data_IF_588366446668
#
_entry.id   IF_588366446668
#
_cell.length_a   1.000
_cell.length_b   1.000
_cell.length_c   1.000
_cell.angle_alpha   90.00
_cell.angle_beta   90.00
_cell.angle_gamma   90.00
#
_symmetry.space_group_name_H-M   'P 1'
#
loop_
_entity.id
_entity.type
_entity.pdbx_description
1 polymer ?
#
# COMPACT_ATOMS: atom_id res chain seq x y z
N UNK A 1 3.00 -7.55 21.94
CA UNK A 1 3.41 -6.56 23.01
C UNK A 1 2.59 -5.38 22.34
N UNK A 2 2.31 -4.98 23.18
CA UNK A 2 1.03 -3.74 22.66
C UNK A 2 2.14 -2.62 22.79
N UNK A 3 2.09 -2.02 21.33
CA UNK A 3 3.02 -0.86 21.40
C UNK A 3 1.89 0.46 21.46
N UNK A 4 2.12 1.03 22.80
CA UNK A 4 1.82 2.12 23.35
C UNK A 4 1.75 2.99 21.96
N UNK A 5 0.40 3.51 21.63
CA UNK A 5 0.03 4.09 20.44
C UNK A 5 0.36 5.60 20.84
N UNK A 6 1.70 6.28 20.58
CA UNK A 6 2.00 7.53 20.56
C UNK A 6 1.25 8.46 19.58
N UNK A 7 0.04 9.35 20.44
CA UNK A 7 -0.32 10.54 19.39
C UNK A 7 0.27 10.96 18.30
N UNK A 8 0.04 11.31 17.31
CA UNK A 8 0.53 12.22 16.30
C UNK A 8 0.44 13.24 16.68
N UNK A 9 1.57 13.93 16.76
CA UNK A 9 1.18 15.83 16.57
C UNK A 9 0.39 16.56 15.45
N UNK A 10 0.15 16.97 15.84
CA UNK A 10 -0.89 18.04 14.82
C UNK A 10 -0.39 18.42 13.83
N UNK A 11 0.93 18.46 13.64
CA UNK A 11 2.04 19.33 12.36
C UNK A 11 2.20 17.78 11.84
N UNK A 12 2.25 16.82 11.67
CA UNK A 12 2.26 15.40 11.25
C UNK A 12 1.16 15.18 10.19
N UNK A 13 -0.33 15.77 10.78
CA UNK A 13 -1.48 15.41 10.12
C UNK A 13 -1.48 16.76 8.79
N UNK A 14 -2.42 16.31 7.68
CA UNK A 14 -2.13 17.05 6.67
C UNK A 14 -2.84 18.01 7.04
N UNK A 15 -3.65 17.99 8.04
CA UNK A 15 -4.45 19.95 8.34
C UNK A 15 -3.25 20.41 9.14
N UNK A 16 -1.97 20.15 9.75
CA UNK A 16 -1.09 20.63 10.31
C UNK A 16 0.23 21.30 9.32
N UNK A 17 0.62 20.64 8.20
CA UNK A 17 1.16 20.46 6.66
C UNK A 17 0.38 21.41 5.81
N UNK A 18 -0.27 21.68 6.05
CA UNK A 18 -1.26 22.81 4.98
C UNK A 18 -1.10 24.16 5.72
N UNK A 19 -1.34 24.12 6.88
CA UNK A 19 -1.08 24.96 8.15
C UNK A 19 0.10 25.59 8.11
N UNK A 20 0.93 25.26 8.34
CA UNK A 20 2.48 25.41 8.18
C UNK A 20 2.42 26.21 6.38
N UNK A 21 2.48 25.65 5.66
CA UNK A 21 2.12 26.28 4.49
C UNK A 21 1.34 27.80 4.26
N UNK A 22 0.57 28.07 4.94
CA UNK A 22 -0.45 28.95 5.05
C UNK A 22 0.15 29.76 5.79
N UNK A 23 0.66 29.48 7.26
CA UNK A 23 1.26 30.75 8.04
C UNK A 23 2.48 31.25 7.52
N UNK A 24 3.51 30.23 6.71
CA UNK A 24 4.34 30.86 6.02
C UNK A 24 4.27 32.14 5.12
N UNK A 25 2.87 31.45 4.14
CA UNK A 25 1.87 32.52 3.06
C UNK A 25 1.82 33.81 3.50
N UNK A 26 1.21 33.55 4.86
CA UNK A 26 0.49 34.85 5.72
C UNK A 26 1.63 35.46 6.17
N UNK A 27 2.75 34.62 6.57
CA UNK A 27 4.08 36.07 7.24
C UNK A 27 4.54 36.47 5.81
N UNK A 28 4.58 35.91 5.37
CA UNK A 28 5.86 36.38 3.36
C UNK A 28 4.60 37.56 2.65
N UNK A 29 3.06 37.04 2.69
CA UNK A 29 2.36 37.98 1.93
C UNK A 29 1.53 39.35 2.86
N UNK A 30 1.77 38.86 4.07
CA UNK A 30 1.25 39.79 5.25
C UNK A 30 3.20 40.81 5.56
N UNK A 31 3.95 40.14 5.35
CA UNK A 31 5.44 41.22 4.92
C UNK A 31 5.34 41.98 3.56
N UNK A 32 5.19 41.41 2.80
CA UNK A 32 5.11 41.97 0.75
C UNK A 32 3.64 43.51 1.40
N UNK A 33 2.75 42.69 2.02
CA UNK A 33 1.74 43.88 2.16
C UNK A 33 2.37 45.14 2.89
N UNK A 34 2.68 44.56 3.77
CA UNK A 34 3.48 45.89 5.31
C UNK A 34 4.27 46.75 4.21
N UNK A 35 5.57 46.49 3.80
CA UNK A 35 6.25 47.15 2.92
C UNK A 35 5.43 47.78 1.72
N UNK A 36 4.84 47.11 0.70
CA UNK A 36 3.62 48.17 -0.30
C UNK A 36 3.26 49.05 0.32
N UNK A 37 2.47 48.99 1.71
CA UNK A 37 1.57 50.05 2.17
C UNK A 37 2.69 50.63 3.76
N UNK A 38 3.75 50.74 3.45
CA UNK A 38 4.57 50.91 4.50
C UNK A 38 4.14 52.69 4.56
N UNK A 39 4.14 53.21 3.81
CA UNK A 39 3.94 54.56 4.09
C UNK A 39 2.38 55.30 4.41
N UNK A 40 1.49 54.21 4.04
CA UNK A 40 0.20 54.36 4.78
C UNK A 40 0.13 53.59 6.35
N UNK A 41 0.89 52.88 6.46
CA UNK A 41 1.05 52.02 7.91
C UNK A 41 1.54 52.95 8.60
N UNK A 42 2.76 53.73 8.73
CA UNK A 42 3.37 55.19 9.17
C UNK A 42 2.50 56.28 9.37
N UNK A 43 1.67 56.52 8.14
CA UNK A 43 0.56 57.60 8.35
C UNK A 43 -0.73 57.45 9.35
N UNK A 44 -0.74 55.96 9.15
CA UNK A 44 -2.41 55.50 10.48
C UNK A 44 -1.37 55.70 11.62
N UNK A 45 -0.46 54.79 12.20
CA UNK A 45 0.31 55.01 13.34
C UNK A 45 0.65 56.40 13.77
N UNK A 46 1.22 57.32 13.30
CA UNK A 46 1.39 58.38 13.38
C UNK A 46 -0.26 59.31 13.60
N UNK A 47 -0.94 58.87 13.47
CA UNK A 47 -2.73 59.63 13.66
C UNK A 47 -2.80 58.98 15.26
N UNK A 48 -3.56 59.99 15.91
CA UNK A 48 -3.84 59.34 17.48
C UNK A 48 -5.03 58.38 17.45
N UNK A 49 -5.56 58.07 16.82
CA UNK A 49 -6.35 56.68 16.09
C UNK A 49 -5.68 55.53 16.10
N UNK A 50 -4.98 55.67 14.79
CA UNK A 50 -3.76 54.69 14.91
C UNK A 50 -2.68 54.52 15.76
N UNK A 51 -2.41 54.61 16.27
CA UNK A 51 -1.13 55.02 17.59
C UNK A 51 -2.14 53.59 18.47
N UNK A 52 -3.21 54.36 19.27
CA UNK A 52 -4.09 53.65 20.34
C UNK A 52 -4.35 51.95 19.60
N UNK A 53 -4.95 51.96 18.21
CA UNK A 53 -5.38 50.26 17.78
C UNK A 53 -4.16 50.13 17.50
N UNK A 54 -2.86 50.26 16.86
CA UNK A 54 -1.74 49.80 17.14
C UNK A 54 -1.12 49.28 18.37
N UNK A 55 -1.13 49.92 19.29
CA UNK A 55 -0.81 49.52 20.79
C UNK A 55 -1.85 48.56 21.32
N UNK A 56 -3.22 48.72 21.30
CA UNK A 56 -4.26 47.49 21.53
C UNK A 56 -3.92 46.50 20.77
N UNK A 57 -3.30 46.08 19.29
CA UNK A 57 -3.06 44.89 18.77
C UNK A 57 -1.99 44.37 19.24
N UNK A 58 -0.64 45.08 19.36
CA UNK A 58 0.74 44.70 20.30
C UNK A 58 0.31 44.41 21.36
N UNK A 59 -0.53 44.88 22.04
CA UNK A 59 -0.82 44.78 23.84
C UNK A 59 -1.89 43.08 23.59
N UNK A 60 -2.31 42.56 23.15
CA UNK A 60 -3.48 41.60 22.68
C UNK A 60 -2.45 40.58 21.70
N UNK A 61 -1.14 41.15 21.12
CA UNK A 61 -0.35 39.97 20.51
C UNK A 61 0.52 39.41 22.12
N UNK A 62 1.04 40.49 22.62
CA UNK A 62 2.20 40.18 23.64
C UNK A 62 1.32 39.77 25.05
N UNK A 63 0.09 39.61 25.10
CA UNK A 63 -0.82 39.13 26.40
C UNK A 63 -1.48 37.49 25.59
N UNK A 64 -1.83 37.20 24.30
CA UNK A 64 -1.80 35.91 23.93
C UNK A 64 -0.03 34.79 23.88
N UNK A 65 0.54 35.87 23.53
CA UNK A 65 1.92 35.08 23.85
C UNK A 65 2.32 34.83 25.67
N UNK A 66 1.58 35.80 26.60
CA UNK A 66 2.59 35.64 27.88
C UNK A 66 1.31 34.75 28.31
N UNK A 67 0.11 35.02 28.56
CA UNK A 67 -1.32 33.99 28.81
C UNK A 67 -1.36 32.88 28.32
N UNK A 68 -0.92 31.37 28.84
CA UNK A 68 -1.04 30.14 28.45
C UNK A 68 -2.71 29.67 28.15
N UNK A 69 -3.74 30.57 28.84
CA UNK A 69 -5.09 30.24 28.33
C UNK A 69 -5.39 30.81 27.12
N UNK A 70 -4.89 32.10 26.61
CA UNK A 70 -5.14 32.73 25.46
C UNK A 70 -4.41 32.33 24.35
N UNK A 71 -3.19 31.70 24.87
CA UNK A 71 -2.66 30.78 24.07
C UNK A 71 -2.86 29.75 23.29
N UNK A 72 -3.60 29.04 24.36
CA UNK A 72 -4.36 28.32 24.05
C UNK A 72 -5.16 27.93 23.34
N UNK A 73 -6.48 29.24 23.48
CA UNK A 73 -7.66 29.50 22.39
C UNK A 73 -7.35 30.01 21.22
N UNK A 74 -6.25 30.65 21.24
CA UNK A 74 -5.99 31.03 19.41
C UNK A 74 -5.31 30.05 18.80
N UNK A 75 -4.64 28.72 19.70
CA UNK A 75 -4.06 28.11 19.07
C UNK A 75 -5.18 26.97 18.44
N UNK A 76 -6.37 26.62 19.19
CA UNK A 76 -7.55 26.07 19.30
C UNK A 76 -8.28 26.76 17.89
N UNK A 77 -8.44 28.05 17.97
CA UNK A 77 -9.07 28.55 16.86
C UNK A 77 -8.31 28.07 15.54
N UNK A 78 -6.97 28.78 15.48
CA UNK A 78 -6.17 28.23 14.72
C UNK A 78 -6.34 26.87 13.95
N UNK A 79 -6.30 25.96 14.15
CA UNK A 79 -6.67 24.62 14.52
C UNK A 79 -8.07 24.04 13.99
N UNK A 80 -9.47 24.86 14.15
CA UNK A 80 -10.11 24.68 13.85
C UNK A 80 -10.57 25.56 12.56
N UNK A 81 -10.17 26.65 12.24
CA UNK A 81 -9.70 27.15 10.64
C UNK A 81 -9.26 26.66 9.93
N UNK A 82 -7.97 26.13 10.05
CA UNK A 82 -7.32 25.33 9.40
C UNK A 82 -7.73 24.15 8.86
N UNK A 83 -8.63 23.14 9.58
CA UNK A 83 -9.45 21.83 9.64
C UNK A 83 -10.63 22.26 8.75
N UNK A 84 -11.23 23.61 8.66
CA UNK A 84 -12.26 23.72 7.89
C UNK A 84 -11.95 23.98 6.51
N UNK A 85 -10.80 24.92 6.61
CA UNK A 85 -9.84 25.14 4.64
C UNK A 85 -9.14 23.72 4.31
N UNK A 86 -8.77 22.84 5.33
CA UNK A 86 -8.27 21.49 4.76
C UNK A 86 -9.47 20.67 3.77
N UNK A 87 -10.85 20.68 5.22
CA UNK A 87 -11.56 19.84 4.59
C UNK A 87 -12.41 20.32 3.49
N UNK A 88 -11.82 21.70 2.77
CA UNK A 88 -12.24 22.04 1.48
C UNK A 88 -11.46 21.31 0.26
N UNK A 89 -10.45 20.71 0.81
CA UNK A 89 -9.55 20.56 -0.34
C UNK A 89 -9.23 18.90 -0.21
N UNK A 90 -9.25 18.11 0.68
CA UNK A 90 -8.87 17.17 1.10
C UNK A 90 -9.76 16.26 2.13
N UNK A 91 -10.62 14.82 1.42
CA UNK A 91 -11.52 14.32 1.92
C UNK A 91 -11.54 14.08 3.55
N UNK A 92 -11.46 14.44 4.85
CA UNK A 92 -10.81 14.03 6.27
C UNK A 92 -12.40 12.86 6.74
N UNK A 93 -13.10 12.48 5.72
CA UNK A 93 -13.69 11.39 6.40
C UNK A 93 -13.51 9.90 6.26
N UNK A 94 -12.68 9.95 7.61
CA UNK A 94 -12.05 8.44 7.46
C UNK A 94 -13.07 6.78 6.64
N UNK A 95 -14.82 6.80 6.91
CA UNK A 95 -14.90 6.12 6.34
C UNK A 95 -14.89 6.48 4.86
N UNK A 96 -14.89 7.84 4.12
CA UNK A 96 -14.61 8.10 3.08
C UNK A 96 -13.36 7.06 2.33
N UNK A 97 -12.18 7.50 3.24
CA UNK A 97 -10.74 7.19 2.93
C UNK A 97 -10.86 5.38 2.85
N UNK A 98 -12.02 4.95 3.75
CA UNK A 98 -11.83 3.60 3.56
C UNK A 98 -13.04 2.67 2.72
N UNK A 99 -13.93 3.60 2.40
CA UNK A 99 -14.79 3.12 1.13
C UNK A 99 -13.64 3.26 -0.34
N UNK A 100 -12.89 4.23 -0.10
CA UNK A 100 -12.08 4.30 -1.45
C UNK A 100 -10.58 3.48 -1.67
N UNK A 101 -10.40 2.72 -0.17
CA UNK A 101 -9.54 1.59 -0.53
C UNK A 101 -10.46 0.22 -0.71
N UNK A 102 -11.17 0.11 -0.44
CA UNK A 102 -12.76 -0.83 -0.63
C UNK A 102 -12.47 -0.50 -2.52
N UNK A 103 -12.63 0.29 -2.95
CA UNK A 103 -12.61 0.34 -4.64
C UNK A 103 -11.23 0.08 -4.70
N UNK A 104 -10.27 0.64 -4.72
CA UNK A 104 -8.77 0.33 -4.98
C UNK A 104 -8.76 -1.30 -4.38
N UNK A 105 -8.78 -1.94 -3.48
CA UNK A 105 -8.25 -3.37 -3.52
C UNK A 105 -9.55 -4.08 -4.46
N UNK A 106 -10.59 -3.80 -4.86
CA UNK A 106 -11.29 -3.90 -6.12
C UNK A 106 -10.79 -4.22 -7.17
N UNK A 107 -10.21 -2.61 -7.68
CA UNK A 107 -9.46 -2.98 -8.97
C UNK A 107 -7.84 -3.73 -8.91
N UNK A 108 -7.57 -3.68 -7.71
CA UNK A 108 -6.31 -4.38 -7.81
C UNK A 108 -6.00 -6.16 -7.83
N UNK A 109 -7.26 -6.09 -6.91
CA UNK A 109 -7.88 -7.73 -7.37
C UNK A 109 -7.93 -8.10 -8.49
N UNK A 110 -8.51 -7.20 -9.27
CA UNK A 110 -8.45 -7.48 -11.07
C UNK A 110 -7.57 -7.49 -12.33
N UNK A 111 -6.96 -6.88 -11.29
CA UNK A 111 -5.22 -6.15 -12.28
C UNK A 111 -4.59 -7.70 -11.75
N UNK A 112 -4.36 -8.08 -10.42
CA UNK A 112 -3.87 -9.19 -10.07
C UNK A 112 -4.38 -10.55 -10.22
N UNK A 113 -5.62 -10.63 -10.68
CA UNK A 113 -6.18 -11.83 -11.14
C UNK A 113 -5.66 -12.17 -12.98
N UNK A 114 -6.07 -10.91 -13.87
CA UNK A 114 -5.11 -10.99 -14.94
C UNK A 114 -3.99 -11.27 -14.89
N UNK A 115 -2.97 -11.00 -13.98
CA UNK A 115 -1.45 -10.60 -14.45
C UNK A 115 -1.33 -13.24 -13.33
N UNK A 116 -1.82 -12.88 -12.46
CA UNK A 116 -1.91 -14.40 -12.39
C UNK A 116 -1.99 -15.38 -13.86
N UNK A 117 -3.30 -15.31 -14.24
CA UNK A 117 -3.36 -15.64 -15.65
C UNK A 117 -2.49 -15.54 -17.05
N UNK A 118 -1.67 -13.96 -16.91
CA UNK A 118 -1.05 -14.39 -18.24
C UNK A 118 0.28 -15.14 -17.47
N UNK A 119 0.75 -15.00 -16.27
CA UNK A 119 1.59 -15.76 -16.05
C UNK A 119 1.81 -17.40 -15.86
N UNK A 120 0.19 -17.59 -15.48
CA UNK A 120 0.26 -19.23 -15.68
C UNK A 120 0.26 -19.50 -17.13
N UNK A 121 -0.17 -19.22 -18.20
CA UNK A 121 0.05 -19.14 -19.69
C UNK A 121 1.36 -18.95 -20.19
N UNK A 122 2.41 -18.11 -19.36
CA UNK A 122 3.83 -18.17 -20.08
C UNK A 122 4.45 -19.51 -19.37
N UNK A 123 4.01 -20.08 -18.41
CA UNK A 123 4.86 -21.01 -17.49
C UNK A 123 4.20 -22.17 -18.25
N UNK A 124 3.20 -21.82 -18.83
CA UNK A 124 2.61 -23.08 -19.94
C UNK A 124 4.05 -23.44 -20.80
N UNK A 125 3.87 -22.18 -21.30
CA UNK A 125 4.93 -22.57 -23.08
C UNK A 125 6.30 -22.51 -22.63
N UNK A 126 6.41 -21.99 -21.12
CA UNK A 126 7.72 -22.36 -21.31
C UNK A 126 8.39 -23.68 -20.34
N UNK A 127 7.48 -25.07 -19.94
CA UNK A 127 7.12 -25.68 -19.78
C UNK A 127 7.17 -26.85 -21.07
N UNK A 128 6.39 -26.46 -22.35
CA UNK A 128 6.79 -26.78 -23.25
C UNK A 128 7.69 -27.00 -23.72
N UNK A 129 8.59 -25.51 -23.97
CA UNK A 129 10.05 -25.97 -24.26
C UNK A 129 10.79 -26.75 -23.56
N UNK A 130 10.49 -26.25 -22.29
CA UNK A 130 12.24 -27.37 -21.48
C UNK A 130 11.65 -29.17 -22.31
N UNK A 131 10.17 -29.47 -22.30
CA UNK A 131 9.81 -30.91 -22.67
C UNK A 131 10.39 -31.40 -23.93
N UNK A 132 9.95 -30.02 -25.31
CA UNK A 132 10.65 -30.14 -26.55
C UNK A 132 12.04 -30.44 -26.15
N UNK A 133 13.02 -29.60 -25.52
CA UNK A 133 14.61 -29.45 -25.36
C UNK A 133 14.79 -30.91 -25.12
N UNK A 134 14.16 -31.36 -23.94
CA UNK A 134 14.58 -32.71 -23.66
C UNK A 134 14.70 -33.56 -24.98
N UNK A 135 13.15 -33.67 -25.32
CA UNK A 135 13.60 -34.60 -26.26
C UNK A 135 14.42 -34.36 -27.51
N UNK A 136 14.20 -32.94 -28.44
CA UNK A 136 15.65 -32.55 -28.90
C UNK A 136 17.05 -32.98 -28.27
N UNK A 137 17.09 -33.24 -27.22
CA UNK A 137 18.59 -33.46 -26.94
C UNK A 137 18.70 -35.13 -26.68
N UNK A 138 17.94 -36.02 -26.37
CA UNK A 138 17.65 -37.36 -26.14
C UNK A 138 18.14 -38.04 -27.77
N UNK A 139 16.86 -37.08 -29.01
CA UNK A 139 16.85 -37.33 -30.22
C UNK A 139 18.92 -37.32 -30.75
N UNK A 140 19.18 -35.97 -30.30
CA UNK A 140 20.79 -35.76 -30.78
C UNK A 140 22.10 -36.42 -30.31
N UNK A 141 21.47 -36.89 -29.05
CA UNK A 141 22.44 -37.67 -28.41
C UNK A 141 22.29 -38.87 -29.10
N UNK A 142 20.87 -39.62 -28.89
CA UNK A 142 21.05 -40.64 -30.04
C UNK A 142 21.75 -41.07 -31.41
N UNK A 143 21.79 -40.00 -32.36
CA UNK A 143 21.95 -39.99 -33.81
C UNK A 143 23.46 -39.59 -33.75
N UNK A 144 24.46 -38.93 -32.49
CA UNK A 144 25.26 -38.73 -32.11
C UNK A 144 26.09 -40.14 -31.93
N UNK A 145 25.31 -41.13 -31.16
CA UNK A 145 25.83 -42.35 -30.70
C UNK A 145 25.71 -42.93 -31.93
N UNK A 146 24.53 -42.96 -32.96
CA UNK A 146 24.58 -43.76 -34.20
C UNK A 146 26.05 -43.61 -34.85
N UNK A 147 26.49 -42.17 -34.89
CA UNK A 147 27.27 -41.79 -35.89
C UNK A 147 28.51 -42.02 -35.18
N UNK A 148 28.77 -42.28 -34.06
CA UNK A 148 29.96 -42.55 -33.48
C UNK A 148 30.19 -44.34 -34.00
N UNK A 149 29.22 -45.16 -33.76
CA UNK A 149 28.91 -46.54 -34.01
C UNK A 149 29.54 -46.79 -35.71
N UNK A 150 28.96 -45.28 -36.85
CA UNK A 150 29.55 -45.83 -37.72
C UNK A 150 31.16 -45.00 -38.40
N UNK A 151 31.55 -44.50 -37.19
CA UNK A 151 33.01 -43.60 -37.65
C UNK A 151 32.59 -42.16 -38.01
N UNK A 152 31.21 -41.55 -37.75
CA UNK A 152 31.18 -40.67 -38.70
C UNK A 152 31.36 -39.56 -37.52
N UNK A 153 32.75 -39.16 -37.56
CA UNK A 153 33.02 -37.99 -36.55
C UNK A 153 32.47 -36.72 -36.35
N UNK A 154 32.43 -36.62 -37.82
CA UNK A 154 32.14 -34.77 -37.77
C UNK A 154 30.49 -34.86 -37.47
N UNK A 155 29.91 -35.89 -37.75
CA UNK A 155 28.24 -35.85 -37.51
C UNK A 155 28.08 -36.51 -35.93
N UNK A 156 28.90 -37.11 -35.45
CA UNK A 156 28.74 -37.12 -33.83
C UNK A 156 29.08 -36.03 -33.32
N UNK A 157 30.17 -35.15 -33.73
CA UNK A 157 30.20 -33.88 -32.86
C UNK A 157 29.77 -32.59 -33.27
N UNK A 158 28.78 -32.59 -33.90
CA UNK A 158 28.01 -31.31 -34.47
C UNK A 158 26.67 -32.07 -33.55
N UNK A 159 26.02 -33.25 -33.60
CA UNK A 159 24.67 -33.64 -32.99
C UNK A 159 25.08 -33.23 -31.28
N UNK A 160 26.52 -33.96 -30.66
CA UNK A 160 26.97 -33.50 -29.56
C UNK A 160 26.57 -31.98 -28.67
N UNK A 161 27.41 -31.31 -29.73
CA UNK A 161 27.26 -29.62 -29.90
C UNK A 161 26.14 -28.94 -29.64
N UNK A 162 24.61 -29.52 -30.53
CA UNK A 162 23.74 -29.01 -30.87
C UNK A 162 22.94 -29.48 -29.07
N UNK A 163 22.96 -30.90 -29.11
CA UNK A 163 22.71 -31.28 -27.31
C UNK A 163 23.20 -30.63 -26.32
N UNK A 164 24.42 -30.08 -26.53
CA UNK A 164 25.17 -29.36 -25.58
C UNK A 164 24.03 -27.83 -25.34
N UNK A 165 24.07 -26.93 -26.10
CA UNK A 165 23.53 -25.93 -26.21
C UNK A 165 21.88 -26.72 -25.59
N UNK A 166 21.22 -27.16 -26.33
CA UNK A 166 20.11 -27.15 -25.93
C UNK A 166 19.95 -27.79 -24.28
N UNK A 167 20.91 -28.54 -23.53
CA UNK A 167 20.69 -28.80 -22.30
C UNK A 167 21.35 -27.11 -21.61
N UNK A 168 22.06 -26.71 -21.63
CA UNK A 168 22.77 -25.30 -21.55
C UNK A 168 21.32 -24.13 -21.03
N UNK A 169 20.59 -24.36 -22.55
CA UNK A 169 19.03 -23.76 -22.54
C UNK A 169 18.33 -23.64 -21.85
N UNK A 170 18.35 -24.95 -21.46
CA UNK A 170 16.58 -25.93 -21.04
C UNK A 170 17.27 -25.95 -19.35
N UNK A 171 18.64 -25.64 -18.39
CA UNK A 171 18.61 -25.07 -17.20
C UNK A 171 18.65 -24.02 -17.24
N UNK A 172 18.52 -22.80 -17.90
CA UNK A 172 18.51 -21.64 -17.43
C UNK A 172 16.73 -21.58 -17.87
N UNK A 173 15.78 -21.93 -18.47
CA UNK A 173 14.22 -22.45 -18.78
C UNK A 173 13.99 -23.06 -17.32
N UNK A 174 14.45 -23.96 -16.68
CA UNK A 174 14.21 -24.32 -15.71
C UNK A 174 14.07 -23.79 -14.13
N UNK A 175 15.60 -23.02 -14.27
CA UNK A 175 15.76 -21.67 -13.39
C UNK A 175 14.54 -20.53 -13.48
N UNK A 176 14.32 -20.00 -14.48
CA UNK A 176 13.33 -19.31 -14.83
C UNK A 176 11.79 -20.14 -14.65
N UNK A 177 11.52 -21.12 -14.54
CA UNK A 177 10.15 -21.83 -14.67
C UNK A 177 10.02 -21.83 -12.83
N UNK A 178 10.92 -22.24 -12.03
CA UNK A 178 10.75 -22.23 -10.55
C UNK A 178 10.84 -20.45 -10.00
N UNK A 179 11.28 -19.11 -10.64
CA UNK A 179 11.05 -17.67 -10.30
C UNK A 179 9.89 -17.65 -10.52
N UNK A 180 8.99 -18.23 -11.96
CA UNK A 180 7.63 -18.03 -12.43
C UNK A 180 7.04 -18.47 -11.51
N UNK A 181 6.94 -19.79 -10.54
CA UNK A 181 6.14 -20.66 -9.87
C UNK A 181 6.07 -19.72 -8.44
N UNK A 182 7.73 -19.04 -8.12
CA UNK A 182 7.12 -18.15 -7.13
C UNK A 182 6.07 -17.17 -6.75
N UNK A 183 6.80 -16.46 -8.47
CA UNK A 183 5.44 -15.68 -8.25
C UNK A 183 3.94 -15.67 -8.44
N UNK A 184 3.35 -17.14 -9.34
CA UNK A 184 2.38 -17.48 -9.04
C UNK A 184 1.83 -17.70 -8.02
N UNK A 185 2.72 -18.62 -6.66
CA UNK A 185 2.36 -19.19 -5.30
C UNK A 185 1.73 -17.98 -4.74
N UNK A 186 2.98 -16.90 -4.80
CA UNK A 186 2.77 -15.53 -3.72
C UNK A 186 1.65 -14.69 -4.54
N UNK A 187 1.24 -14.37 -5.63
CA UNK A 187 0.19 -14.15 -6.11
C UNK A 187 -1.08 -14.32 -5.85
N UNK A 188 -1.54 -16.07 -5.99
CA UNK A 188 -2.03 -17.01 -5.83
C UNK A 188 -2.64 -16.12 -4.30
N UNK A 189 -1.79 -16.21 -3.27
CA UNK A 189 -2.13 -16.39 -1.77
C UNK A 189 -2.70 -15.11 -1.52
N UNK A 190 -1.65 -14.21 -1.85
CA UNK A 190 -2.10 -12.65 -2.13
C UNK A 190 -3.25 -12.37 -2.30
N UNK A 191 -3.80 -12.97 -3.45
CA UNK A 191 -5.20 -12.87 -3.88
C UNK A 191 -6.16 -13.01 -3.12
N UNK A 192 -5.83 -14.63 -2.70
CA UNK A 192 -7.01 -15.35 -1.89
C UNK A 192 -7.16 -14.28 -0.14
N UNK A 193 -5.71 -13.68 0.26
CA UNK A 193 -5.94 -12.75 1.83
C UNK A 193 -6.60 -11.38 1.28
N UNK A 194 -6.25 -10.87 0.31
CA UNK A 194 -7.13 -9.57 -0.25
C UNK A 194 -8.39 -9.75 -0.66
N UNK A 195 -8.82 -10.28 -1.22
CA UNK A 195 -10.41 -10.97 -1.41
C UNK A 195 -11.43 -10.71 0.08
N UNK A 196 -10.41 -11.80 0.86
CA UNK A 196 -10.98 -11.89 2.00
C UNK A 196 -10.85 -10.50 3.08
N UNK A 197 -10.01 -9.97 2.54
CA UNK A 197 -9.63 -8.60 3.12
C UNK A 197 -10.64 -7.76 2.80
N UNK A 198 -11.35 -7.33 1.28
CA UNK A 198 -11.81 -6.64 0.90
C UNK A 198 -13.39 -6.61 1.28
N UNK A 199 -13.64 -7.93 1.63
CA UNK A 199 -15.18 -8.47 1.94
C UNK A 199 -15.04 -7.74 3.34
N UNK A 200 -14.32 -7.54 4.54
CA UNK A 200 -14.17 -7.26 6.00
C UNK A 200 -14.02 -6.33 5.99
N UNK A 201 -13.31 -5.51 5.39
CA UNK A 201 -13.40 -4.21 5.25
C UNK A 201 -14.82 -3.11 5.11
N UNK A 202 -15.17 -4.20 3.76
CA UNK A 202 -16.67 -3.65 2.95
C UNK A 202 -17.84 -3.53 4.26
N UNK A 203 -17.71 -5.09 5.32
CA UNK A 203 -18.43 -5.14 5.57
C UNK A 203 -18.67 -3.92 7.10
N UNK A 204 -16.95 -3.82 7.67
CA UNK A 204 -16.75 -3.26 8.52
C UNK A 204 -16.87 -1.54 8.47
N UNK A 205 -16.71 -1.12 7.15
CA UNK A 205 -17.23 0.38 6.60
C UNK A 205 -18.76 -0.02 6.92
N UNK A 206 -19.67 -0.22 6.61
CA UNK A 206 -20.97 -0.15 6.78
C UNK A 206 -21.30 -0.11 8.02
N UNK A 207 -21.13 -1.13 8.68
CA UNK A 207 -21.21 -0.93 10.41
C UNK A 207 -20.42 0.10 10.67
N UNK A 208 -19.60 0.86 10.83
CA UNK A 208 -18.93 1.89 10.99
C UNK A 208 -19.91 3.83 10.02
N UNK A 209 -20.22 3.03 9.50
CA UNK A 209 -20.83 4.26 9.21
C UNK A 209 -22.38 4.30 9.73
N UNK A 210 -22.69 2.80 9.76
CA UNK A 210 -24.44 3.29 10.86
C UNK A 210 -23.72 3.74 12.03
N UNK A 211 -22.92 3.27 12.56
CA UNK A 211 -22.21 3.63 14.24
C UNK A 211 -22.36 4.96 14.11
N UNK A 212 -20.95 5.22 13.16
CA UNK A 212 -21.45 7.13 13.03
C UNK A 212 -22.60 8.27 12.82
N UNK A 213 -23.57 6.94 12.04
CA UNK A 213 -24.45 8.17 12.15
C UNK A 213 -25.66 8.53 13.18
N UNK A 214 -25.50 7.31 14.25
CA UNK A 214 -25.82 6.87 15.05
C UNK A 214 -25.29 8.04 16.39
N UNK A 215 -24.12 7.92 16.33
CA UNK A 215 -23.40 8.90 17.45
C UNK A 215 -23.38 10.54 16.91
N UNK A 216 -23.13 10.61 15.24
CA UNK A 216 -23.87 12.09 14.89
C UNK A 216 -25.31 12.56 15.38
N UNK A 217 -26.49 11.42 15.01
CA UNK A 217 -28.23 11.51 15.88
C UNK A 217 -27.47 11.80 17.08
N UNK A 218 -27.14 10.96 18.04
CA UNK A 218 -27.02 10.79 19.45
C UNK A 218 -26.11 12.25 20.24
N UNK A 219 -25.14 13.12 19.16
CA UNK A 219 -24.75 14.19 19.52
C UNK A 219 -25.76 15.17 19.00
N UNK A 220 -26.84 15.39 18.38
CA UNK A 220 -27.52 16.29 17.72
C UNK A 220 -28.40 16.51 18.90
N UNK A 221 -29.03 15.06 19.20
CA UNK A 221 -29.98 15.14 20.70
C UNK A 221 -29.20 15.10 22.04
N UNK A 222 -28.22 15.03 21.78
CA UNK A 222 -27.33 15.10 22.93
C UNK A 222 -27.36 16.55 23.15
N UNK A 223 -26.51 17.27 22.38
CA UNK A 223 -26.62 19.21 22.11
C UNK A 223 -28.00 19.58 22.63
N UNK A 224 -29.03 18.52 21.98
CA UNK A 224 -30.15 19.45 22.94
C UNK A 224 -30.51 19.52 24.28
N UNK A 225 -30.00 17.97 24.73
CA UNK A 225 -29.66 18.38 26.44
C UNK A 225 -28.39 18.74 27.13
N UNK A 226 -27.50 19.10 26.48
CA UNK A 226 -26.31 19.35 26.40
C UNK A 226 -26.05 21.41 27.29
N UNK A 227 -27.04 21.56 26.94
CA UNK A 227 -27.11 23.06 27.38
C UNK A 227 -27.38 22.36 29.65
N UNK A 228 -27.52 21.34 29.53
CA UNK A 228 -27.94 21.07 30.87
C UNK A 228 -26.61 20.32 31.64
N UNK A 229 -25.42 19.64 31.09
CA UNK A 229 -24.82 18.52 32.00
C UNK A 229 -23.44 18.79 30.96
N UNK A 230 -22.59 19.39 31.87
CA UNK A 230 -20.87 19.91 31.42
C UNK A 230 -20.31 18.33 31.94
N UNK A 231 -19.36 17.92 30.50
CA UNK A 231 -18.62 16.76 30.73
C UNK A 231 -18.97 15.66 29.86
N UNK A 232 -18.80 15.51 28.54
CA UNK A 232 -18.11 14.56 27.82
C UNK A 232 -17.98 15.09 26.54
N UNK A 233 -16.71 15.31 26.55
CA UNK A 233 -15.94 15.97 24.91
C UNK A 233 -15.57 14.83 24.61
N UNK A 234 -15.67 14.57 23.50
CA UNK A 234 -14.66 13.80 22.29
C UNK A 234 -14.74 12.02 22.11
N UNK A 235 -16.12 11.30 22.25
CA UNK A 235 -16.03 10.57 21.35
C UNK A 235 -16.15 10.11 19.97
N UNK A 236 -16.56 11.53 19.54
CA UNK A 236 -16.58 11.59 18.20
C UNK A 236 -15.06 11.09 17.59
N UNK A 237 -14.05 12.51 18.35
CA UNK A 237 -13.13 11.86 18.47
C UNK A 237 -11.64 10.70 18.23
N UNK A 238 -12.39 10.46 19.16
CA UNK A 238 -11.57 8.66 19.27
C UNK A 238 -11.88 8.01 18.62
N UNK A 239 -13.65 8.39 18.03
CA UNK A 239 -14.04 7.42 16.75
C UNK A 239 -13.24 7.49 15.97
N UNK A 240 -13.47 8.90 15.10
CA UNK A 240 -12.63 9.58 13.70
C UNK A 240 -10.65 8.95 13.87
N UNK A 241 -10.23 9.23 15.19
CA UNK A 241 -8.89 8.34 15.20
C UNK A 241 -8.49 6.84 14.81
N UNK A 242 -9.66 6.27 15.96
CA UNK A 242 -9.37 4.77 15.16
C UNK A 242 -9.72 4.34 13.96
N UNK A 243 -10.81 5.05 13.63
CA UNK A 243 -10.70 5.08 12.24
C UNK A 243 -9.53 5.50 11.24
N UNK A 244 -9.12 6.19 11.63
CA UNK A 244 -7.85 6.67 11.10
C UNK A 244 -6.78 5.51 11.16
N UNK A 245 -6.35 4.96 12.08
CA UNK A 245 -5.76 4.11 12.15
C UNK A 245 -6.07 2.91 11.55
N UNK A 246 -7.14 2.27 11.46
CA UNK A 246 -7.82 1.31 10.76
C UNK A 246 -7.54 1.56 8.96
N UNK A 247 -8.24 3.01 8.52
CA UNK A 247 -7.21 3.35 7.31
C UNK A 247 -5.64 3.41 7.01
N UNK A 248 -4.95 4.01 7.47
CA UNK A 248 -3.77 3.70 7.86
C UNK A 248 -3.18 2.00 7.71
N UNK A 249 -3.82 1.26 8.08
CA UNK A 249 -3.28 -0.17 8.45
C UNK A 249 -3.67 -0.80 6.54
N UNK A 250 -5.13 -0.38 6.59
CA UNK A 250 -5.52 -1.40 5.10
C UNK A 250 -4.87 -0.30 4.02
N UNK A 251 -4.59 1.20 3.83
CA UNK A 251 -3.44 1.32 3.23
C UNK A 251 -2.03 0.69 3.06
N UNK A 252 -1.32 0.38 4.52
CA UNK A 252 -0.02 -0.20 3.89
C UNK A 252 -0.21 -1.73 3.40
N UNK A 253 -1.00 -2.48 3.70
CA UNK A 253 -1.61 -3.86 3.03
C UNK A 253 -1.70 -3.41 1.76
N UNK A 254 -2.53 -2.52 0.76
CA UNK A 254 -2.76 -2.08 -0.43
C UNK A 254 -1.57 -2.22 -0.86
N UNK A 255 -0.63 -0.93 -0.35
CA UNK A 255 0.56 -0.62 -1.02
C UNK A 255 1.47 -1.72 -1.28
N UNK A 256 1.76 -2.84 -0.34
CA UNK A 256 2.06 -3.81 -0.20
C UNK A 256 1.92 -4.99 -1.55
N UNK A 257 0.86 -4.81 -1.45
CA UNK A 257 -0.03 -5.58 -2.87
C UNK A 257 0.23 -5.18 -4.40
N UNK A 258 0.06 -3.41 -4.13
CA UNK A 258 0.79 -2.75 -5.59
C UNK A 258 1.81 -2.77 -5.68
N UNK A 259 2.54 -2.76 -5.06
CA UNK A 259 4.29 -3.14 -4.99
C UNK A 259 4.88 -4.47 -5.52
N UNK A 260 4.34 -5.19 -4.80
CA UNK A 260 4.48 -6.71 -5.59
C UNK A 260 4.09 -7.00 -6.82
N UNK A 261 2.68 -6.51 -6.77
CA UNK A 261 2.09 -6.59 -8.50
C UNK A 261 3.01 -6.03 -9.46
N UNK A 262 3.87 -4.94 -9.33
CA UNK A 262 4.79 -3.86 -9.98
C UNK A 262 5.67 -4.90 -10.26
N UNK A 263 6.73 -5.90 -9.23
CA UNK A 263 7.55 -6.13 -9.46
C UNK A 263 7.51 -7.40 -9.96
N UNK A 264 6.42 -8.10 -9.85
CA UNK A 264 5.58 -9.46 -10.79
C UNK A 264 5.54 -8.81 -12.01
N UNK A 265 4.63 -7.61 -12.43
CA UNK A 265 4.82 -7.22 -14.04
C UNK A 265 6.39 -6.95 -14.43
N UNK A 266 6.82 -6.30 -13.96
CA UNK A 266 8.17 -5.65 -14.05
C UNK A 266 9.34 -7.17 -14.66
N UNK A 267 9.12 -8.22 -14.00
CA UNK A 267 9.16 -9.65 -13.79
C UNK A 267 8.90 -10.18 -15.13
N UNK A 268 7.84 -10.10 -15.41
CA UNK A 268 7.17 -10.58 -16.82
C UNK A 268 7.39 -9.78 -17.75
N UNK A 269 7.52 -8.63 -17.72
CA UNK A 269 7.90 -7.76 -18.77
C UNK A 269 9.45 -8.02 -19.14
N UNK A 270 10.24 -8.56 -18.53
CA UNK A 270 11.85 -8.93 -18.91
C UNK A 270 11.76 -9.64 -19.16
N UNK A 271 11.09 -10.72 -19.61
CA UNK A 271 11.09 -12.19 -20.16
C UNK A 271 11.43 -12.23 -21.53
N UNK A 272 12.54 -12.25 -22.44
CA UNK A 272 12.32 -13.09 -23.79
C UNK A 272 12.18 -14.71 -23.63
N UNK A 273 11.17 -15.02 -23.52
CA UNK A 273 11.12 -16.26 -23.34
C UNK A 273 11.82 -17.41 -24.66
N UNK A 274 11.73 -16.27 -26.05
CA UNK A 274 12.48 -17.18 -27.17
C UNK A 274 13.78 -16.91 -27.14
N UNK A 275 14.74 -16.18 -26.31
CA UNK A 275 15.95 -16.18 -25.89
C UNK A 275 16.23 -16.68 -24.89
N UNK A 276 15.66 -16.46 -23.56
CA UNK A 276 16.15 -17.15 -22.26
C UNK A 276 17.21 -16.24 -21.92
N UNK A 277 16.79 -14.98 -22.12
CA UNK A 277 17.56 -14.03 -21.79
C UNK A 277 16.55 -13.06 -20.59
N UNK A 278 17.19 -13.09 -19.62
CA UNK A 278 16.28 -12.11 -18.62
C UNK A 278 17.11 -10.63 -18.21
N UNK A 279 16.23 -9.68 -18.04
CA UNK A 279 16.85 -8.19 -17.32
C UNK A 279 17.76 -8.92 -16.24
N UNK A 280 18.81 -8.56 -15.77
CA UNK A 280 19.18 -9.15 -14.49
C UNK A 280 18.52 -7.83 -13.13
N UNK A 281 18.21 -6.89 -13.64
CA UNK A 281 16.98 -5.60 -13.04
C UNK A 281 15.80 -6.85 -12.34
N UNK A 282 15.31 -7.21 -12.82
CA UNK A 282 13.86 -7.89 -12.83
C UNK A 282 14.07 -8.95 -11.86
N UNK A 283 15.19 -9.45 -11.87
CA UNK A 283 15.68 -10.87 -11.22
C UNK A 283 16.05 -10.45 -9.66
N UNK A 284 17.23 -8.98 -9.65
CA UNK A 284 17.18 -8.66 -8.58
C UNK A 284 16.24 -8.22 -7.66
N UNK A 285 15.22 -7.67 -8.56
CA UNK A 285 13.99 -6.73 -7.55
C UNK A 285 13.46 -8.17 -6.63
N UNK A 286 13.30 -9.51 -7.49
CA UNK A 286 12.37 -10.52 -7.01
C UNK A 286 13.11 -10.76 -5.93
N UNK A 287 14.60 -11.51 -5.98
CA UNK A 287 15.42 -11.64 -4.70
C UNK A 287 15.55 -10.85 -3.89
N UNK A 288 15.47 -9.48 -4.13
CA UNK A 288 15.15 -8.89 -2.79
C UNK A 288 13.93 -8.91 -2.08
N UNK A 289 12.36 -9.05 -2.59
CA UNK A 289 11.34 -9.20 -2.59
C UNK A 289 11.38 -10.46 -1.26
N UNK A 290 12.22 -11.82 -1.90
CA UNK A 290 12.24 -12.89 -1.34
C UNK A 290 12.64 -12.80 -0.30
N UNK A 291 13.88 -11.78 -0.25
CA UNK A 291 14.72 -11.40 0.84
C UNK A 291 14.31 -10.72 1.66
N UNK A 292 13.70 -9.34 1.54
CA UNK A 292 12.44 -8.48 2.82
C UNK A 292 12.41 -9.27 3.45
N UNK A 293 11.80 -8.64 4.67
CA UNK A 293 10.80 -9.00 5.52
C UNK A 293 9.85 -10.32 5.78
N UNK A 294 9.13 -10.33 6.86
CA UNK A 294 7.71 -10.55 6.99
C UNK A 294 7.09 -9.72 5.78
N UNK A 295 6.16 -10.20 5.00
CA UNK A 295 5.39 -9.64 4.62
C UNK A 295 3.54 -9.29 5.29
N UNK A 296 3.35 -7.99 5.51
CA UNK A 296 2.02 -7.86 5.97
C UNK A 296 0.80 -8.91 5.57
N UNK A 297 0.66 -8.67 4.26
CA UNK A 297 -0.21 -9.22 3.96
C UNK A 297 -0.26 -11.14 3.97
N UNK A 298 0.95 -11.39 3.85
CA UNK A 298 1.80 -12.93 4.08
C UNK A 298 1.55 -13.63 5.25
N UNK A 299 2.09 -12.68 5.72
CA UNK A 299 2.77 -13.08 7.40
C UNK A 299 3.71 -14.23 7.39
N UNK A 300 3.68 -14.98 7.98
CA UNK A 300 4.02 -16.19 8.22
C UNK A 300 4.11 -17.31 6.54
N UNK A 301 3.25 -17.11 6.01
CA UNK A 301 2.76 -17.45 4.55
C UNK A 301 3.94 -17.32 3.67
N UNK A 302 4.76 -16.37 3.80
CA UNK A 302 5.65 -16.06 2.81
C UNK A 302 6.51 -17.20 2.63
N UNK A 303 6.82 -17.52 3.69
CA UNK A 303 8.38 -18.20 4.07
C UNK A 303 8.05 -19.64 3.32
N UNK A 304 7.09 -20.32 4.17
CA UNK A 304 6.34 -21.40 3.66
C UNK A 304 5.95 -21.56 1.98
N UNK A 305 5.56 -20.71 1.19
CA UNK A 305 5.43 -20.54 -0.39
C UNK A 305 7.15 -20.50 -0.69
N UNK A 306 7.58 -19.84 0.16
CA UNK A 306 9.11 -19.87 -0.66
C UNK A 306 9.71 -21.01 -0.67
N UNK A 307 9.62 -21.89 0.38
CA UNK A 307 10.23 -23.30 0.94
C UNK A 307 9.69 -24.32 -0.27
N UNK A 308 8.13 -24.18 -0.17
CA UNK A 308 6.87 -25.04 -1.57
C UNK A 308 7.49 -25.15 -2.72
N UNK A 309 7.79 -23.68 -3.18
CA UNK A 309 8.66 -22.83 -4.67
C UNK A 309 10.00 -23.84 -4.84
N UNK A 310 10.71 -24.14 -3.64
CA UNK A 310 11.93 -24.59 -4.16
C UNK A 310 11.46 -25.86 -4.00
N UNK A 311 10.76 -27.04 -3.61
CA UNK A 311 10.55 -28.31 -3.17
C UNK A 311 10.28 -28.95 -4.35
N UNK A 312 11.10 -29.76 -5.15
CA UNK A 312 11.21 -30.30 -6.43
C UNK A 312 9.75 -31.41 -6.04
N UNK A 313 9.24 -31.81 -5.25
CA UNK A 313 8.50 -32.94 -4.62
C UNK A 313 6.75 -32.22 -4.15
N UNK A 314 6.87 -31.07 -4.29
CA UNK A 314 5.19 -30.11 -4.34
C UNK A 314 5.11 -29.44 -5.60
N UNK A 315 4.70 -30.55 -6.69
CA UNK A 315 4.39 -30.05 -8.24
C UNK A 315 3.01 -29.10 -7.86
N UNK A 316 3.38 -27.65 -8.43
CA UNK A 316 2.48 -27.19 -8.74
C UNK A 316 1.40 -27.57 -9.87
N UNK A 317 0.37 -27.86 -9.82
CA UNK A 317 -0.95 -27.75 -11.04
C UNK A 317 -1.61 -26.13 -10.64
N UNK A 318 -1.11 -25.72 -12.19
CA UNK A 318 -1.24 -25.10 -12.88
C UNK A 318 -2.95 -24.89 -13.03
N UNK A 319 -3.72 -26.36 -13.58
CA UNK A 319 -4.65 -26.39 -14.19
C UNK A 319 -5.79 -25.96 -13.06
N UNK A 320 -5.30 -26.09 -11.57
CA UNK A 320 -6.57 -25.83 -9.95
C UNK A 320 -6.99 -24.33 -10.56
N UNK A 321 -8.01 -24.46 -10.51
CA UNK A 321 -8.41 -22.81 -10.16
C UNK A 321 -7.72 -22.23 -9.10
N UNK A 322 -7.83 -21.09 -8.93
CA UNK A 322 -6.68 -19.95 -7.89
C UNK A 322 -8.37 -20.21 -6.40
N UNK A 323 -7.77 -20.84 -5.49
CA UNK A 323 -8.94 -21.12 -4.28
C UNK A 323 -9.47 -19.55 -4.48
N UNK A 324 -10.92 -19.99 -4.87
CA UNK A 324 -11.48 -17.97 -4.31
C UNK A 324 -11.87 -18.82 -2.77
N UNK A 325 -11.44 -17.84 -1.77
CA UNK A 325 -11.94 -17.86 -0.37
C UNK A 325 -13.05 -18.30 -0.45
N UNK A 326 -13.03 -19.63 0.10
CA UNK A 326 -14.57 -20.10 0.44
C UNK A 326 -14.35 -18.92 2.03
N UNK A 327 -15.55 -18.53 2.57
CA UNK A 327 -15.71 -17.90 3.66
C UNK A 327 -15.78 -19.40 4.73
N UNK A 328 -14.00 -19.35 5.25
CA UNK A 328 -14.24 -20.39 6.31
C UNK A 328 -14.92 -19.43 7.22
N UNK A 329 -15.92 -20.63 7.77
CA UNK A 329 -16.78 -20.12 9.03
C UNK A 329 -16.21 -19.49 9.81
N UNK A 330 -16.48 -18.19 10.61
CA UNK A 330 -15.58 -17.37 11.18
C UNK A 330 -15.66 -17.50 12.78
N UNK A 331 -15.40 -18.87 13.02
CA UNK A 331 -15.11 -19.38 14.22
C UNK A 331 -14.21 -18.72 15.36
N UNK A 332 -13.18 -18.58 14.87
CA UNK A 332 -11.91 -18.45 15.18
C UNK A 332 -11.15 -17.10 15.19
N UNK A 333 -11.65 -16.16 14.41
CA UNK A 333 -10.89 -15.23 14.26
C UNK A 333 -11.28 -13.74 14.45
N UNK A 334 -10.89 -13.51 15.99
CA UNK A 334 -11.36 -12.51 16.83
C UNK A 334 -10.67 -11.50 15.64
N UNK A 335 -11.95 -10.51 15.65
CA UNK A 335 -11.24 -9.37 15.05
C UNK A 335 -10.10 -8.30 15.46
N UNK A 336 -8.72 -8.18 14.60
CA UNK A 336 -8.09 -7.69 15.30
C UNK A 336 -8.00 -6.36 15.47
N UNK A 337 -8.84 -5.69 14.81
CA UNK A 337 -9.55 -4.30 15.46
C UNK A 337 -10.53 -4.15 16.38
N UNK A 338 -10.63 -5.37 17.21
CA UNK A 338 -11.99 -4.93 18.27
C UNK A 338 -11.10 -4.24 19.44
N UNK A 339 -10.30 -4.79 19.77
CA UNK A 339 -9.26 -4.09 20.69
C UNK A 339 -9.19 -2.30 20.40
N UNK A 340 -9.19 -1.91 19.27
CA UNK A 340 -8.59 -0.59 19.43
C UNK A 340 -9.98 0.57 19.44
N UNK A 341 -11.68 -0.65 20.08
CA UNK A 341 -12.60 0.44 20.34
C UNK A 341 -12.80 0.04 21.46
N UNK A 342 -12.58 -0.99 22.43
CA UNK A 342 -12.14 -1.06 23.84
C UNK A 342 -11.51 0.12 24.70
#
# INVERSE_FOLDING_TARGET
MSEEYKKKSFWKRPEGKTGMFFLIALLVGGGILATTFLNALIAFVSSTVGLVVTLLVLGAIIFTAIDPKARGLVSYMYKSVMRWITGMFIQIDPIGILKNYVDDLKDNLKKMNRQVTQLRGQMHKLKEMIINNKKEIDNNLSLASEARDNNNNAVMVLKSRKAGRLKESTMRLEDLYKKMEVLYRVLGKMYENSEIMKEDIEDQVEVKEQERKAILASNSAMKSAMNIISGNKDKKEMFDRALEAVADDVSQKVGEMEQFMEVSQNFMQSLDLQNGIFEEEGLKMLEKWENDGMSILLGDDKAKLLVQANNDEDILDLGAPISKAKPELADNRKNQYDNFFE
#
